data_IF_025679904409
#
_entry.id   IF_025679904409
#
_cell.length_a   1.000
_cell.length_b   1.000
_cell.length_c   1.000
_cell.angle_alpha   90.00
_cell.angle_beta   90.00
_cell.angle_gamma   90.00
#
_symmetry.space_group_name_H-M   'P 1'
#
loop_
_entity.id
_entity.type
_entity.pdbx_description
1 polymer ?
#
# COMPACT_ATOMS: atom_id res chain seq x y z
N UNK A 1 3.65 -7.12 -9.99
CA UNK A 1 3.41 -6.46 -8.61
C UNK A 1 2.69 -5.22 -7.59
N UNK A 2 1.78 -4.40 -9.06
CA UNK A 2 1.50 -3.13 -8.64
C UNK A 2 -0.48 -3.94 -7.78
N UNK A 3 -0.91 -5.38 -7.82
CA UNK A 3 -2.15 -5.80 -7.04
C UNK A 3 -1.91 -5.56 -5.81
N UNK A 4 -0.74 -5.42 -5.13
CA UNK A 4 -0.26 -5.64 -3.34
C UNK A 4 -0.28 -3.96 -2.83
N UNK A 5 -0.22 -3.32 -3.85
CA UNK A 5 -0.15 -1.97 -3.35
C UNK A 5 -1.34 -1.26 -3.16
N UNK A 6 -1.31 -0.30 -2.02
CA UNK A 6 -2.41 0.67 -1.44
C UNK A 6 -1.88 1.88 -2.98
N UNK A 7 -3.42 1.81 -3.60
CA UNK A 7 -3.91 3.26 -4.44
C UNK A 7 -3.54 4.49 -3.61
N UNK A 8 -3.65 5.25 -2.36
CA UNK A 8 -3.92 6.12 -1.43
C UNK A 8 -1.66 6.00 -1.18
N UNK A 9 -1.42 5.30 -0.60
CA UNK A 9 0.22 5.59 0.11
C UNK A 9 1.12 4.60 -0.72
N UNK A 10 1.02 3.87 -1.57
CA UNK A 10 1.37 3.13 -2.85
C UNK A 10 2.37 2.46 -2.64
N UNK A 11 2.67 2.16 -0.80
CA UNK A 11 3.06 0.88 -0.01
C UNK A 11 2.11 -0.21 -0.37
N UNK A 12 3.26 -1.97 0.06
CA UNK A 12 2.06 -2.87 0.11
C UNK A 12 1.22 -3.04 1.18
N UNK A 13 0.03 -2.85 0.91
CA UNK A 13 -1.33 -3.07 2.02
C UNK A 13 -0.87 -4.04 3.00
N UNK A 14 -1.27 -3.17 3.93
CA UNK A 14 -1.35 -3.28 5.70
C UNK A 14 -2.56 -3.43 5.89
N UNK A 15 -2.74 -4.43 6.98
CA UNK A 15 -4.31 -4.74 6.71
C UNK A 15 -5.71 -4.35 5.64
N UNK A 16 -5.30 -5.15 4.33
CA UNK A 16 -5.84 -4.66 3.31
C UNK A 16 -7.68 -4.89 3.64
N UNK A 17 -8.42 -3.93 3.22
CA UNK A 17 -9.47 -3.93 3.73
C UNK A 17 -10.11 -3.58 1.97
N UNK A 18 -11.45 -4.76 1.26
CA UNK A 18 -12.34 -3.89 0.46
C UNK A 18 -13.30 -3.98 0.60
N UNK A 19 -13.77 -2.76 -0.37
CA UNK A 19 -15.16 -2.21 -0.35
C UNK A 19 -15.92 -2.60 -1.30
N UNK A 20 -17.04 -1.91 -1.63
CA UNK A 20 -18.00 -2.58 -2.22
C UNK A 20 -17.76 -2.87 -4.01
N UNK A 21 -16.73 -1.94 -4.22
CA UNK A 21 -16.77 -2.05 -5.78
C UNK A 21 -15.45 -3.43 -6.04
N UNK A 22 -15.17 -3.85 -5.12
CA UNK A 22 -13.84 -5.00 -5.42
C UNK A 22 -12.27 -4.07 -4.78
N UNK A 23 -12.18 -2.86 -5.28
CA UNK A 23 -11.17 -2.12 -4.78
C UNK A 23 -10.58 -2.56 -3.02
N UNK A 24 -8.86 -2.37 -3.50
CA UNK A 24 -8.45 -3.18 -1.51
C UNK A 24 -7.80 -1.54 -1.38
N UNK A 25 -7.39 -1.17 -0.16
CA UNK A 25 -6.92 -0.39 0.64
C UNK A 25 -6.24 -0.61 1.90
N UNK A 26 -5.01 0.10 2.34
CA UNK A 26 -5.04 -0.04 3.43
C UNK A 26 -6.12 0.76 4.84
N UNK A 27 -6.51 -0.43 5.99
CA UNK A 27 -7.54 -0.23 6.74
C UNK A 27 -7.22 1.42 6.86
N UNK A 28 -6.07 1.75 7.78
CA UNK A 28 -6.04 3.34 7.92
C UNK A 28 -6.07 4.47 6.96
N UNK A 29 -5.91 3.98 5.57
CA UNK A 29 -5.58 4.35 4.81
C UNK A 29 -6.97 4.96 4.06
N UNK A 30 -8.12 4.07 4.03
CA UNK A 30 -9.19 4.54 3.78
C UNK A 30 -10.22 5.22 4.73
N UNK A 31 -9.62 4.99 5.86
CA UNK A 31 -10.54 5.50 7.01
C UNK A 31 -10.13 6.81 6.92
N UNK A 32 -8.97 7.65 7.16
CA UNK A 32 -8.59 8.87 6.81
C UNK A 32 -8.97 9.57 5.51
N UNK A 33 -8.98 8.87 4.72
CA UNK A 33 -9.89 8.96 3.14
C UNK A 33 -11.30 9.37 3.09
N UNK A 34 -11.95 8.69 4.34
CA UNK A 34 -13.04 9.02 4.40
C UNK A 34 -13.46 10.11 5.71
N UNK A 35 -12.38 10.54 6.32
CA UNK A 35 -12.24 11.43 7.50
C UNK A 35 -12.12 12.81 6.87
N UNK A 36 -11.63 13.22 6.02
CA UNK A 36 -10.99 14.20 4.96
C UNK A 36 -11.80 14.79 4.16
N UNK A 37 -12.80 13.94 3.52
CA UNK A 37 -13.79 14.33 2.28
C UNK A 37 -14.91 14.50 2.90
N UNK A 38 -15.99 15.88 2.62
CA UNK A 38 -17.31 16.11 2.43
C UNK A 38 -18.00 15.57 2.77
N UNK A 39 -19.58 15.17 3.96
CA UNK A 39 -19.96 14.08 3.61
C UNK A 39 -21.27 14.20 2.20
N UNK A 40 -21.03 15.16 1.20
CA UNK A 40 -21.31 14.28 0.17
C UNK A 40 -20.27 13.34 -0.51
N UNK A 41 -19.33 13.67 -0.34
CA UNK A 41 -17.70 12.62 -1.31
C UNK A 41 -17.35 11.75 -0.11
N UNK A 42 -18.18 11.85 0.79
CA UNK A 42 -17.75 10.44 1.99
C UNK A 42 -18.36 9.55 0.97
N UNK A 43 -17.27 8.03 1.52
CA UNK A 43 -17.88 7.28 1.16
C UNK A 43 -17.17 6.56 -0.01
N UNK A 44 -17.31 7.83 -1.48
CA UNK A 44 -16.69 7.40 -2.48
C UNK A 44 -15.28 6.77 -2.74
N UNK A 45 -15.54 5.52 -3.52
CA UNK A 45 -13.74 5.44 -3.83
C UNK A 45 -12.86 5.59 -4.36
N UNK A 46 -11.60 5.79 -3.69
CA UNK A 46 -10.46 6.63 -4.39
C UNK A 46 -10.63 6.43 -5.83
N UNK A 47 -10.36 5.14 -6.42
CA UNK A 47 -10.14 4.95 -7.43
C UNK A 47 -11.27 4.87 -8.75
N UNK A 48 -12.05 4.34 -8.37
CA UNK A 48 -13.75 4.67 -9.23
C UNK A 48 -14.55 5.42 -9.32
N UNK A 49 -14.16 5.92 -7.66
CA UNK A 49 -15.53 6.48 -7.52
C UNK A 49 -16.69 6.45 -7.20
N UNK A 50 -16.94 5.03 -6.76
CA UNK A 50 -18.62 4.50 -6.81
C UNK A 50 -18.62 4.27 -5.40
N UNK A 51 -20.12 4.83 -4.89
CA UNK A 51 -19.77 5.26 -3.39
C UNK A 51 -20.33 3.58 -2.38
N UNK A 52 -19.44 3.44 -1.36
CA UNK A 52 -19.41 2.32 -0.72
C UNK A 52 -20.68 2.59 0.61
N UNK A 53 -21.11 1.56 1.42
CA UNK A 53 -21.48 1.71 2.49
C UNK A 53 -20.50 0.95 3.94
N UNK A 54 -20.77 1.47 5.16
CA UNK A 54 -19.73 1.73 5.62
C UNK A 54 -19.67 0.05 6.28
N UNK A 55 -20.54 -0.03 6.32
CA UNK A 55 -21.11 -1.70 6.97
C UNK A 55 -20.40 -2.74 5.38
N UNK A 56 -20.03 -2.23 4.31
CA UNK A 56 -19.68 -3.05 2.99
C UNK A 56 -17.98 -2.91 3.41
N UNK A 57 -17.50 -2.35 3.96
CA UNK A 57 -15.77 -2.71 4.25
C UNK A 57 -15.64 -3.30 5.09
N UNK A 58 -14.28 -4.47 4.41
CA UNK A 58 -14.33 -5.44 5.44
C UNK A 58 -12.85 -5.81 4.95
N UNK A 59 -12.21 -6.43 6.45
CA UNK A 59 -10.62 -7.12 5.82
C UNK A 59 -10.59 -8.11 5.40
N UNK A 60 -9.50 -8.13 4.14
CA UNK A 60 -9.06 -9.19 3.40
C UNK A 60 -7.88 -9.99 3.52
N UNK A 61 -8.32 -10.88 4.77
CA UNK A 61 -7.22 -11.69 4.86
C UNK A 61 -6.63 -12.71 4.21
N UNK A 62 -7.34 -13.28 2.74
CA UNK A 62 -6.65 -13.64 1.68
C UNK A 62 -5.67 -12.68 1.16
N UNK A 63 -5.70 -11.53 0.58
CA UNK A 63 -5.24 -10.49 -0.06
C UNK A 63 -3.87 -9.87 0.96
N UNK A 64 -3.95 -9.97 2.41
CA UNK A 64 -3.05 -9.96 3.53
C UNK A 64 -2.24 -10.76 3.49
N UNK A 65 -2.62 -12.07 3.21
CA UNK A 65 -1.42 -13.35 3.41
C UNK A 65 -1.17 -13.09 2.09
N UNK A 66 -1.35 -12.58 1.09
CA UNK A 66 -0.69 -12.71 -0.25
C UNK A 66 0.36 -11.66 -0.22
N UNK A 67 0.14 -10.57 0.18
CA UNK A 67 1.14 -9.51 0.48
C UNK A 67 2.44 -9.97 1.28
N UNK A 68 1.80 -10.18 2.53
CA UNK A 68 2.79 -10.91 3.36
C UNK A 68 3.96 -11.50 2.66
N UNK A 69 3.16 -12.83 1.71
CA UNK A 69 4.25 -13.60 1.20
C UNK A 69 5.01 -13.23 0.57
N UNK A 70 4.77 -12.43 -0.50
CA UNK A 70 5.34 -11.51 -1.62
C UNK A 70 6.52 -10.38 -0.63
N UNK A 71 6.41 -9.83 0.27
CA UNK A 71 7.16 -9.02 0.80
C UNK A 71 8.14 -10.09 1.56
N UNK A 72 7.76 -11.52 2.14
CA UNK A 72 8.87 -11.88 2.30
C UNK A 72 9.46 -13.09 1.10
N UNK A 73 9.02 -13.35 0.20
CA UNK A 73 9.84 -13.35 -0.94
C UNK A 73 11.18 -12.56 -1.42
N UNK A 74 10.56 -11.01 -1.43
CA UNK A 74 11.30 -9.99 -1.82
C UNK A 74 12.48 -9.43 -0.63
N UNK A 75 12.65 -9.94 0.39
CA UNK A 75 13.60 -9.78 1.63
C UNK A 75 14.64 -11.37 1.04
N UNK A 76 13.59 -12.46 1.24
CA UNK A 76 14.91 -13.38 1.26
C UNK A 76 15.71 -13.21 -0.33
N UNK A 77 15.13 -12.67 -1.21
CA UNK A 77 15.78 -11.69 -2.69
C UNK A 77 17.01 -11.21 -2.24
N UNK A 78 16.81 -10.66 -1.58
CA UNK A 78 17.95 -9.03 -1.50
C UNK A 78 18.89 -9.58 -0.36
N UNK A 79 18.64 -11.11 0.60
CA UNK A 79 19.65 -11.52 1.38
C UNK A 79 20.65 -12.21 0.47
N UNK A 80 21.29 -12.23 -0.64
CA UNK A 80 22.73 -12.33 -1.68
C UNK A 80 23.01 -10.82 -1.68
N UNK A 81 22.74 -10.23 -1.74
CA UNK A 81 23.88 -8.63 -2.12
C UNK A 81 24.27 -8.01 -0.81
N UNK A 82 24.98 -9.10 -0.29
CA UNK A 82 26.55 -8.55 0.47
C UNK A 82 27.33 -8.01 -0.72
N UNK A 83 27.72 -7.39 -0.77
CA UNK A 83 28.42 -6.17 -1.53
C UNK A 83 29.56 -5.97 0.16
N UNK A 84 30.77 -6.51 -0.42
CA UNK A 84 32.02 -6.37 0.76
C UNK A 84 31.79 -4.62 0.10
N UNK A 85 32.08 -3.54 1.43
CA UNK A 85 32.50 -2.32 1.45
C UNK A 85 33.98 -2.39 1.18
N UNK A 86 33.87 -1.39 0.51
CA UNK A 86 35.01 -0.69 0.06
C UNK A 86 35.22 0.67 0.17
N UNK A 87 36.27 1.72 0.61
CA UNK A 87 35.91 3.28 1.51
C UNK A 87 35.78 3.91 0.77
N UNK A 88 35.38 5.23 1.23
CA UNK A 88 35.40 6.40 0.67
C UNK A 88 36.23 7.18 0.23
N UNK A 89 36.35 8.29 -0.63
CA UNK A 89 36.92 8.85 -1.09
C UNK A 89 37.03 9.54 -2.70
N UNK A 90 36.34 10.34 -2.64
CA UNK A 90 36.23 11.57 -3.67
C UNK A 90 35.55 12.44 -3.85
N UNK A 91 36.28 13.96 -3.48
CA UNK A 91 35.78 15.11 -3.14
C UNK A 91 35.89 15.76 -4.89
N UNK A 92 35.00 16.30 -5.31
CA UNK A 92 34.43 16.93 -6.42
C UNK A 92 33.68 18.41 -5.87
N UNK A 93 34.33 19.29 -6.06
CA UNK A 93 33.88 21.09 -5.81
C UNK A 93 33.30 21.41 -7.30
N UNK A 94 31.83 21.45 -7.00
CA UNK A 94 31.50 21.97 -8.19
C UNK A 94 31.32 23.62 -8.49
N UNK A 95 31.70 24.01 -9.61
CA UNK A 95 31.78 25.40 -10.10
C UNK A 95 30.93 26.41 -9.97
#
# INVERSE_FOLDING_TARGET
MKDILCPICKEPMRNPVSVNCGHNFCENCIDQYFEKWSEVAKMLCPVCRVRNKKESIRLNWQLKSLVDKVILQTTRGCLSAEHPSAPAKSTYQWP
#
